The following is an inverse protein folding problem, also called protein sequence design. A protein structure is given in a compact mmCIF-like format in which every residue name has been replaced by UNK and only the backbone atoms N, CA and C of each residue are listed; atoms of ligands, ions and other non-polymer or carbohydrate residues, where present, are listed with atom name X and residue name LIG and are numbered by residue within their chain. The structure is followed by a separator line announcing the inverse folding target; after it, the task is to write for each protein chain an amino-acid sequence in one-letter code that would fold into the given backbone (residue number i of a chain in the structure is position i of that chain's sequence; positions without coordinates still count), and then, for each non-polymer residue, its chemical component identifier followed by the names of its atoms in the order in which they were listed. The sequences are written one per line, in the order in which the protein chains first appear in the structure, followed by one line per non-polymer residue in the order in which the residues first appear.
data_IF_270970578672
#
_entry.id   IF_270970578672
#
_cell.length_a   1.000
_cell.length_b   1.000
_cell.length_c   1.000
_cell.angle_alpha   90.00
_cell.angle_beta   90.00
_cell.angle_gamma   90.00
#
_symmetry.space_group_name_H-M   'P 1'
#
loop_
_entity.id
_entity.type
_entity.pdbx_description
1 polymer ?
#
# COMPACT_ATOMS: atom_id res chain seq x y z
N UNK A 1 -17.09 -58.73 18.58
CA UNK A 1 -17.35 -60.23 18.13
C UNK A 1 -17.70 -60.20 16.11
N UNK A 2 -17.25 -60.21 15.34
CA UNK A 2 -17.14 -61.52 14.35
C UNK A 2 -18.09 -61.64 13.39
N UNK A 3 -17.78 -61.53 12.07
CA UNK A 3 -18.64 -61.65 10.87
C UNK A 3 -19.32 -63.05 11.03
N UNK A 4 -20.16 -63.38 10.24
CA UNK A 4 -19.66 -63.94 8.69
C UNK A 4 -20.37 -64.12 7.92
N UNK A 5 -19.41 -63.95 6.67
CA UNK A 5 -20.18 -64.04 5.51
C UNK A 5 -20.70 -65.88 5.03
N UNK A 6 -21.68 -65.99 4.02
CA UNK A 6 -21.03 -67.58 3.04
C UNK A 6 -21.25 -66.99 1.61
N UNK A 7 -20.72 -66.85 0.69
CA UNK A 7 -19.38 -68.44 -0.18
C UNK A 7 -20.78 -68.68 -0.97
N UNK A 8 -20.20 -68.64 -2.23
CA UNK A 8 -20.12 -68.96 -3.59
C UNK A 8 -20.46 -70.38 -4.21
N UNK A 9 -21.05 -71.18 -5.19
CA UNK A 9 -20.45 -71.56 -6.18
C UNK A 9 -20.56 -70.94 -7.79
N UNK A 10 -20.22 -71.24 -8.75
CA UNK A 10 -18.93 -72.00 -9.14
C UNK A 10 -18.85 -72.61 -10.49
N UNK A 11 -18.51 -71.90 -11.30
CA UNK A 11 -17.75 -72.19 -12.75
C UNK A 11 -18.81 -72.94 -13.42
N UNK A 12 -18.71 -72.57 -14.99
CA UNK A 12 -18.12 -72.98 -16.33
C UNK A 12 -19.20 -72.13 -17.23
N UNK A 13 -18.69 -71.58 -18.61
CA UNK A 13 -17.84 -71.85 -19.28
C UNK A 13 -17.72 -72.02 -20.88
N UNK A 14 -17.55 -71.03 -21.73
CA UNK A 14 -17.59 -71.47 -23.10
C UNK A 14 -17.33 -69.78 -23.71
N UNK A 15 -16.10 -69.38 -24.87
CA UNK A 15 -16.56 -68.05 -25.42
C UNK A 15 -17.31 -68.56 -27.21
N UNK A 16 -17.35 -67.65 -27.91
CA UNK A 16 -17.53 -67.82 -29.41
C UNK A 16 -17.75 -66.32 -29.86
N UNK A 17 -16.61 -66.00 -30.61
CA UNK A 17 -16.36 -65.92 -31.88
C UNK A 17 -17.46 -64.44 -32.33
N UNK A 18 -17.07 -63.49 -32.86
CA UNK A 18 -16.21 -63.00 -33.58
C UNK A 18 -16.85 -63.31 -35.11
N UNK A 19 -17.89 -62.08 -35.06
CA UNK A 19 -18.21 -61.57 -36.28
C UNK A 19 -17.92 -59.78 -36.60
N UNK A 20 -17.29 -59.22 -36.74
CA UNK A 20 -17.26 -57.76 -36.95
C UNK A 20 -17.51 -58.03 -38.77
N UNK A 21 -18.52 -57.20 -39.34
CA UNK A 21 -19.18 -57.32 -40.68
C UNK A 21 -18.20 -56.40 -40.94
N UNK A 22 -17.49 -56.55 -42.46
CA UNK A 22 -16.82 -55.51 -42.87
C UNK A 22 -18.09 -54.62 -43.58
N UNK A 23 -18.43 -53.66 -43.29
CA UNK A 23 -18.64 -52.57 -44.44
C UNK A 23 -17.47 -51.51 -44.87
N UNK A 24 -18.02 -52.11 -46.47
CA UNK A 24 -16.89 -51.55 -47.71
C UNK A 24 -16.77 -49.93 -47.44
N UNK A 25 -16.08 -48.97 -46.99
CA UNK A 25 -15.97 -47.21 -47.55
C UNK A 25 -15.68 -47.24 -48.61
N UNK A 26 -16.64 -47.31 -49.93
CA UNK A 26 -16.26 -46.74 -51.22
C UNK A 26 -15.43 -45.41 -50.91
N UNK A 27 -14.41 -44.84 -50.78
CA UNK A 27 -13.74 -43.75 -51.11
C UNK A 27 -14.24 -43.22 -52.80
N UNK A 28 -14.81 -42.46 -52.60
CA UNK A 28 -15.18 -41.74 -53.87
C UNK A 28 -13.96 -40.88 -53.68
N UNK A 29 -13.01 -40.46 -54.23
CA UNK A 29 -11.59 -39.92 -54.23
C UNK A 29 -12.54 -39.01 -55.35
N UNK A 30 -12.56 -37.30 -54.67
CA UNK A 30 -12.52 -36.02 -55.49
C UNK A 30 -11.54 -35.32 -55.24
N UNK A 31 -10.80 -34.97 -56.59
CA UNK A 31 -9.56 -33.84 -56.05
C UNK A 31 -9.93 -32.18 -56.01
N UNK A 32 -10.05 -32.22 -54.59
CA UNK A 32 -10.63 -30.82 -54.24
C UNK A 32 -8.84 -30.31 -54.45
N UNK A 33 -8.83 -29.37 -55.81
CA UNK A 33 -7.51 -28.83 -55.92
C UNK A 33 -7.60 -27.30 -55.21
N UNK A 34 -7.52 -27.32 -53.77
CA UNK A 34 -7.62 -25.98 -53.46
C UNK A 34 -5.76 -25.67 -53.38
N UNK A 35 -5.66 -25.20 -54.18
CA UNK A 35 -3.75 -24.48 -54.28
C UNK A 35 -3.91 -23.22 -53.81
N UNK A 36 -4.19 -23.17 -52.29
CA UNK A 36 -3.87 -21.70 -51.71
C UNK A 36 -2.70 -21.63 -52.15
N UNK A 37 -2.52 -20.19 -52.87
CA UNK A 37 -1.17 -19.95 -53.52
C UNK A 37 -0.47 -19.27 -51.82
N UNK A 38 0.44 -19.77 -51.79
CA UNK A 38 1.81 -19.78 -50.53
C UNK A 38 1.56 -18.39 -50.30
N UNK A 39 1.34 -17.55 -51.06
CA UNK A 39 1.21 -16.02 -50.62
C UNK A 39 0.22 -15.80 -49.61
N UNK A 40 -1.02 -16.12 -50.55
CA UNK A 40 -2.79 -16.28 -49.66
C UNK A 40 -2.62 -16.84 -47.93
N UNK A 41 -1.07 -17.47 -47.48
CA UNK A 41 -1.03 -18.48 -46.26
C UNK A 41 -0.15 -17.42 -45.98
N UNK A 42 0.70 -17.06 -46.35
CA UNK A 42 1.66 -16.15 -45.14
C UNK A 42 0.89 -14.72 -45.32
N UNK A 43 0.06 -13.95 -46.10
CA UNK A 43 -0.71 -12.57 -45.76
C UNK A 43 -1.81 -12.99 -44.56
N UNK A 44 -2.34 -14.40 -44.68
CA UNK A 44 -3.48 -14.67 -43.53
C UNK A 44 -2.42 -14.79 -42.54
N UNK A 45 -1.48 -15.91 -42.46
CA UNK A 45 -0.64 -15.73 -40.97
C UNK A 45 0.01 -14.61 -40.42
N UNK A 46 0.34 -13.52 -41.34
CA UNK A 46 0.94 -12.28 -40.98
C UNK A 46 -0.20 -11.25 -40.48
N UNK A 47 -1.73 -12.09 -40.93
CA UNK A 47 -2.60 -10.98 -40.59
C UNK A 47 -2.96 -11.55 -39.00
N UNK A 48 -3.26 -12.60 -38.53
CA UNK A 48 -3.30 -13.57 -37.58
C UNK A 48 -2.49 -13.32 -36.57
N UNK A 49 -1.26 -13.02 -37.03
CA UNK A 49 0.03 -12.78 -35.93
C UNK A 49 0.13 -11.22 -35.74
N UNK A 50 -0.66 -10.65 -36.16
CA UNK A 50 -1.09 -8.85 -36.23
C UNK A 50 -2.03 -8.15 -35.10
N UNK A 51 -2.93 -9.56 -35.43
CA UNK A 51 -4.42 -9.70 -34.23
C UNK A 51 -3.73 -10.07 -33.48
N UNK A 52 -2.97 -10.97 -32.62
CA UNK A 52 -2.35 -11.76 -31.68
C UNK A 52 -1.69 -10.49 -31.14
N UNK A 53 -0.73 -9.28 -31.79
CA UNK A 53 0.25 -8.77 -30.86
C UNK A 53 -0.82 -7.52 -30.54
N UNK A 54 -1.95 -6.94 -31.33
CA UNK A 54 -2.91 -6.10 -31.50
C UNK A 54 -3.79 -6.52 -29.98
N UNK A 55 -4.31 -7.76 -30.13
CA UNK A 55 -4.98 -8.25 -28.73
C UNK A 55 -4.25 -7.79 -27.40
N UNK A 56 -3.15 -8.29 -27.32
CA UNK A 56 -2.12 -8.35 -26.36
C UNK A 56 -1.62 -6.72 -25.69
N UNK A 57 -1.51 -5.94 -26.84
CA UNK A 57 -1.35 -4.10 -26.77
C UNK A 57 -2.55 -3.83 -25.96
N UNK A 58 -4.09 -4.50 -26.33
CA UNK A 58 -5.24 -3.98 -26.01
C UNK A 58 -5.23 -4.59 -25.09
N UNK A 59 -5.56 -5.58 -24.52
CA UNK A 59 -5.52 -6.07 -23.08
C UNK A 59 -4.46 -5.62 -21.76
N UNK A 60 -3.40 -5.18 -22.21
CA UNK A 60 -2.20 -4.67 -21.83
C UNK A 60 -2.79 -2.77 -20.96
N UNK A 61 -3.34 -2.42 -22.03
CA UNK A 61 -3.89 -1.39 -21.64
C UNK A 61 -5.03 -1.42 -20.51
N UNK A 62 -6.08 -2.59 -20.98
CA UNK A 62 -6.98 -2.37 -20.15
C UNK A 62 -6.51 -2.76 -18.87
N UNK A 63 -6.09 -3.62 -18.31
CA UNK A 63 -5.54 -4.06 -17.20
C UNK A 63 -5.24 -3.17 -16.33
N UNK A 64 -3.88 -2.16 -16.90
CA UNK A 64 -3.64 -0.94 -16.33
C UNK A 64 -4.39 0.07 -15.45
N UNK A 65 -5.63 0.13 -16.78
CA UNK A 65 -6.66 1.35 -16.30
C UNK A 65 -7.64 0.63 -15.29
N UNK A 66 -8.06 -0.37 -15.31
CA UNK A 66 -8.68 -1.14 -14.59
C UNK A 66 -7.97 -1.18 -12.80
N UNK A 67 -6.70 -1.58 -12.86
CA UNK A 67 -5.97 -1.76 -11.69
C UNK A 67 -6.08 -0.42 -10.86
N UNK A 68 -5.48 0.90 -11.80
CA UNK A 68 -5.67 2.30 -11.24
C UNK A 68 -6.73 2.88 -10.57
N UNK A 69 -8.43 2.19 -11.08
CA UNK A 69 -9.77 2.67 -10.63
C UNK A 69 -10.12 2.01 -9.79
N UNK A 70 -9.72 0.59 -9.42
CA UNK A 70 -9.54 -0.08 -8.38
C UNK A 70 -8.59 -0.04 -7.21
N UNK A 71 -7.61 0.67 -7.49
CA UNK A 71 -6.64 1.55 -6.62
C UNK A 71 -6.94 2.28 -5.89
N UNK A 72 -7.31 3.73 -6.77
CA UNK A 72 -7.90 5.22 -6.19
C UNK A 72 -9.12 4.62 -5.20
N UNK A 73 -10.43 3.93 -5.49
CA UNK A 73 -11.25 3.57 -4.35
C UNK A 73 -10.66 2.78 -3.40
N UNK A 74 -9.73 1.87 -3.07
CA UNK A 74 -9.42 1.11 -2.39
C UNK A 74 -8.08 2.03 -1.01
N UNK A 75 -7.93 3.04 -1.69
CA UNK A 75 -7.00 4.37 -0.81
C UNK A 75 -8.46 5.12 -0.71
N UNK A 76 -8.98 5.89 -0.96
CA UNK A 76 -10.21 6.49 -0.70
C UNK A 76 -11.12 6.25 0.53
N UNK A 77 -11.15 4.57 0.63
CA UNK A 77 -11.93 3.84 2.20
C UNK A 77 -10.90 3.86 3.66
N UNK A 78 -9.76 3.94 2.92
CA UNK A 78 -8.60 4.29 4.23
C UNK A 78 -8.18 5.89 4.63
N UNK A 79 -8.26 6.46 3.45
CA UNK A 79 -7.69 7.85 3.80
C UNK A 79 -8.65 9.08 3.63
N UNK A 80 -9.84 9.10 3.72
CA UNK A 80 -11.17 10.08 3.78
C UNK A 80 -10.44 11.54 4.78
N UNK A 81 -9.51 11.50 4.35
CA UNK A 81 -8.62 12.67 5.46
C UNK A 81 -9.49 14.52 5.18
N UNK A 82 -10.86 14.79 5.83
CA UNK A 82 -11.42 16.17 5.64
C UNK A 82 -10.63 16.96 6.46
N UNK A 83 -10.61 17.70 6.11
CA UNK A 83 -9.78 19.29 7.38
C UNK A 83 -10.77 19.48 7.68
N UNK A 84 -10.94 19.39 8.72
CA UNK A 84 -11.73 19.35 10.05
C UNK A 84 -11.20 19.70 11.57
N UNK A 85 -11.89 20.74 12.21
CA UNK A 85 -12.00 21.44 13.52
C UNK A 85 -11.39 19.76 14.73
N UNK A 86 -10.42 20.09 14.95
CA UNK A 86 -9.61 19.52 15.53
C UNK A 86 -8.44 20.03 16.81
N UNK A 87 -7.99 19.20 17.50
CA UNK A 87 -6.60 19.07 18.49
C UNK A 87 -5.53 18.85 17.73
N UNK A 88 -4.50 19.92 17.89
CA UNK A 88 -3.24 19.38 18.17
C UNK A 88 -2.56 19.64 19.22
N UNK A 89 -1.18 19.53 19.06
CA UNK A 89 -0.80 19.46 20.45
C UNK A 89 0.56 20.59 20.39
N UNK A 90 0.62 21.54 20.71
CA UNK A 90 1.38 22.31 20.61
C UNK A 90 2.49 22.39 22.20
N UNK A 91 3.86 21.70 21.76
CA UNK A 91 5.05 22.23 22.48
C UNK A 91 6.17 23.02 22.33
N UNK A 92 5.92 23.69 23.02
CA UNK A 92 6.46 25.29 23.41
C UNK A 92 7.62 25.81 24.75
N UNK A 93 8.31 26.24 24.63
CA UNK A 93 9.15 27.06 25.39
C UNK A 93 8.48 27.56 27.00
N UNK A 94 8.28 27.88 28.02
CA UNK A 94 7.45 28.44 28.62
C UNK A 94 7.92 30.12 28.23
N UNK A 95 6.93 31.15 28.18
CA UNK A 95 6.95 32.64 27.84
C UNK A 95 6.85 32.88 26.05
N UNK A 96 6.98 31.30 25.50
CA UNK A 96 6.85 31.72 23.83
C UNK A 96 5.47 31.65 23.44
N UNK A 97 5.43 32.25 22.12
CA UNK A 97 3.66 31.53 21.27
C UNK A 97 4.44 31.03 20.16
N UNK A 98 3.49 30.04 19.67
CA UNK A 98 3.16 28.93 18.31
C UNK A 98 1.99 29.35 17.84
N UNK A 99 2.04 30.12 17.02
CA UNK A 99 0.86 29.97 15.53
C UNK A 99 1.30 28.45 15.24
N UNK A 100 -0.07 27.41 15.25
CA UNK A 100 -0.18 26.06 15.12
C UNK A 100 -0.56 26.29 13.15
N UNK A 101 -1.11 27.57 12.44
CA UNK A 101 -0.83 27.61 11.15
C UNK A 101 0.21 27.67 11.07
N UNK A 102 1.12 28.84 11.41
CA UNK A 102 2.44 28.45 10.48
C UNK A 102 3.69 27.68 10.88
N UNK A 103 3.25 27.34 11.79
CA UNK A 103 4.90 26.75 13.11
C UNK A 103 5.04 25.31 11.89
N UNK A 104 5.44 25.01 10.77
CA UNK A 104 5.45 23.94 10.27
C UNK A 104 7.03 23.37 10.40
N UNK A 105 7.74 24.02 11.22
CA UNK A 105 8.86 23.58 11.13
C UNK A 105 9.41 23.41 12.80
N UNK A 106 10.03 22.49 13.45
CA UNK A 106 10.59 22.59 14.45
C UNK A 106 11.87 23.76 14.41
N UNK A 107 11.44 24.97 16.06
CA UNK A 107 12.34 25.55 16.05
C UNK A 107 12.84 25.70 17.62
N UNK A 108 13.75 26.55 17.80
CA UNK A 108 14.14 26.81 19.50
C UNK A 108 13.05 27.24 20.28
N UNK A 109 11.87 27.71 19.76
CA UNK A 109 10.75 28.29 20.60
C UNK A 109 9.92 26.91 20.65
N UNK A 110 9.54 25.92 19.84
CA UNK A 110 9.20 24.84 20.17
C UNK A 110 8.78 23.70 18.50
N UNK A 111 7.49 23.57 18.68
CA UNK A 111 7.13 22.39 17.30
C UNK A 111 5.64 22.28 17.63
N UNK A 112 4.70 21.64 16.79
CA UNK A 112 3.35 21.30 17.10
C UNK A 112 3.38 19.81 16.09
N UNK A 113 2.53 19.00 16.59
CA UNK A 113 2.04 17.71 16.20
C UNK A 113 0.73 17.72 15.85
N UNK A 114 0.72 17.29 14.63
CA UNK A 114 -0.54 17.56 14.13
C UNK A 114 -0.95 15.59 14.02
N UNK A 115 -2.41 15.42 13.71
CA UNK A 115 -3.00 14.24 13.31
C UNK A 115 -3.00 13.98 11.92
N UNK A 116 -2.70 12.41 11.46
CA UNK A 116 -2.18 11.79 10.25
C UNK A 116 -0.75 12.25 10.19
N UNK A 117 -0.15 13.36 11.00
CA UNK A 117 1.70 13.19 10.35
C UNK A 117 2.38 11.90 10.93
N UNK A 118 3.23 11.85 10.83
CA UNK A 118 4.93 10.78 11.25
C UNK A 118 5.48 11.51 12.15
N UNK A 119 5.67 11.03 13.46
CA UNK A 119 6.89 11.88 14.04
C UNK A 119 7.30 10.41 14.86
N UNK A 120 9.16 11.33 15.21
CA UNK A 120 9.43 10.11 16.25
C UNK A 120 9.92 10.71 17.47
N UNK A 121 8.94 9.76 18.05
CA UNK A 121 8.67 9.94 19.74
C UNK A 121 8.79 9.13 20.45
N UNK A 122 9.63 9.38 21.86
CA UNK A 122 9.52 8.53 22.48
C UNK A 122 9.13 8.87 24.25
N UNK A 123 8.49 7.66 24.21
CA UNK A 123 7.55 7.89 26.12
C UNK A 123 8.11 7.16 27.28
N UNK A 124 7.50 7.67 28.02
CA UNK A 124 7.56 7.24 29.51
C UNK A 124 8.56 6.03 30.12
N UNK A 125 7.39 4.96 29.46
CA UNK A 125 8.02 3.78 29.36
C UNK A 125 9.08 3.01 28.37
N UNK A 126 10.00 3.98 27.44
CA UNK A 126 10.94 3.55 27.18
C UNK A 126 10.63 3.23 25.51
N UNK A 127 9.47 3.07 25.11
CA UNK A 127 8.89 2.72 23.70
C UNK A 127 9.26 3.89 22.77
N UNK A 128 9.48 3.82 21.44
CA UNK A 128 9.63 4.64 20.97
C UNK A 128 9.23 4.23 19.14
N UNK A 129 8.55 5.49 18.83
CA UNK A 129 8.11 4.80 17.53
C UNK A 129 8.53 5.76 16.58
N UNK A 130 9.38 5.29 15.38
CA UNK A 130 10.02 5.69 14.86
C UNK A 130 9.56 6.37 13.37
N UNK A 131 8.38 5.79 13.23
CA UNK A 131 7.63 5.94 11.75
C UNK A 131 6.02 5.92 12.54
N UNK A 132 5.75 6.08 13.29
CA UNK A 132 4.08 5.86 14.33
C UNK A 132 3.42 7.59 13.53
N UNK A 133 2.47 6.82 13.07
CA UNK A 133 1.41 8.17 12.47
C UNK A 133 0.64 8.48 13.77
N UNK A 134 0.33 9.71 13.93
CA UNK A 134 -0.37 10.44 14.99
C UNK A 134 -1.91 10.02 14.55
N UNK A 135 -2.54 9.48 14.70
CA UNK A 135 -4.23 8.96 14.53
C UNK A 135 -5.47 9.69 14.93
N UNK A 136 -5.24 10.39 16.48
CA UNK A 136 -5.93 11.15 17.45
C UNK A 136 -5.29 12.43 18.44
N UNK A 137 -5.63 13.20 18.71
CA UNK A 137 -5.11 14.20 20.02
C UNK A 137 -6.51 14.80 20.58
N UNK A 138 -6.59 14.26 21.69
CA UNK A 138 -7.23 15.07 22.77
C UNK A 138 -6.58 15.56 23.44
N UNK A 139 -7.41 16.01 24.76
CA UNK A 139 -6.77 17.27 25.71
C UNK A 139 -5.24 16.60 26.53
N UNK A 140 -5.89 15.65 26.45
CA UNK A 140 -4.57 15.26 27.23
C UNK A 140 -3.89 13.81 26.81
N UNK A 141 -4.55 13.28 25.82
CA UNK A 141 -3.89 12.03 25.54
C UNK A 141 -3.49 12.44 23.58
N UNK A 142 -2.69 11.35 23.68
CA UNK A 142 -2.76 10.99 21.89
C UNK A 142 -2.16 9.84 21.75
N UNK A 143 -2.78 9.31 20.50
CA UNK A 143 -3.16 8.04 20.02
C UNK A 143 -2.12 7.85 18.45
N UNK A 144 -1.08 7.01 18.76
CA UNK A 144 -0.03 6.82 17.78
C UNK A 144 0.27 5.60 17.17
N UNK A 145 0.30 4.91 15.98
CA UNK A 145 0.47 3.51 15.07
C UNK A 145 1.55 2.74 15.35
N UNK A 146 2.23 1.94 15.35
CA UNK A 146 3.49 1.13 15.56
C UNK A 146 4.01 2.13 14.55
N UNK A 147 3.84 1.70 13.19
CA UNK A 147 4.69 2.17 12.17
C UNK A 147 3.61 2.93 10.88
N UNK A 148 3.86 3.46 9.74
CA UNK A 148 3.01 3.72 8.90
C UNK A 148 1.92 3.26 8.35
N UNK A 149 2.52 1.83 8.55
CA UNK A 149 0.98 1.50 7.91
C UNK A 149 0.46 -0.63 7.98
N UNK A 150 -0.02 -1.70 7.69
CA UNK A 150 0.27 -2.82 8.37
C UNK A 150 1.31 -3.44 7.26
N UNK A 151 1.34 -2.85 5.95
CA UNK A 151 2.46 -3.31 4.93
C UNK A 151 4.13 -3.47 6.10
N UNK A 152 4.34 -2.11 6.32
CA UNK A 152 5.45 -1.54 7.02
C UNK A 152 5.62 -2.68 8.30
N UNK A 153 4.50 -2.79 8.87
CA UNK A 153 4.32 -3.81 10.26
C UNK A 153 5.07 -4.96 9.81
N UNK A 154 4.31 -5.23 8.87
CA UNK A 154 5.00 -6.76 8.37
C UNK A 154 5.91 -6.56 8.12
N UNK A 155 6.76 -5.77 7.41
CA UNK A 155 7.98 -5.77 7.08
C UNK A 155 9.03 -5.89 8.19
N UNK A 156 8.89 -5.16 9.22
CA UNK A 156 9.01 -4.97 10.00
C UNK A 156 9.45 -5.92 11.08
N UNK A 157 8.51 -6.72 11.17
CA UNK A 157 8.12 -8.40 11.85
C UNK A 157 7.36 -8.01 13.29
N UNK A 158 6.64 -6.58 13.55
CA UNK A 158 5.76 -6.33 14.23
C UNK A 158 4.66 -5.92 14.05
N UNK A 159 4.01 -5.78 14.86
CA UNK A 159 1.95 -5.87 14.53
C UNK A 159 1.53 -4.29 14.46
N UNK A 160 0.83 -4.39 13.64
CA UNK A 160 0.03 -3.19 13.58
C UNK A 160 -1.18 -2.83 14.37
N UNK A 161 -0.69 -1.64 15.52
CA UNK A 161 -1.48 -1.53 16.73
C UNK A 161 -1.00 -0.14 16.85
N UNK A 162 -2.23 0.49 17.53
CA UNK A 162 -2.27 1.44 17.92
C UNK A 162 -2.23 2.28 19.71
N UNK A 163 -1.26 2.99 19.83
CA UNK A 163 -0.96 3.11 21.14
C UNK A 163 -1.56 4.56 22.16
N UNK A 164 -2.31 4.69 22.99
CA UNK A 164 -2.44 5.82 23.36
C UNK A 164 -2.01 6.03 24.54
N UNK A 165 -1.41 7.25 25.00
CA UNK A 165 -0.37 7.71 25.47
C UNK A 165 -0.48 9.15 26.70
N UNK A 166 -0.65 9.12 27.54
CA UNK A 166 -0.66 11.10 28.01
C UNK A 166 0.09 12.12 27.54
N UNK A 167 -0.23 13.25 27.43
CA UNK A 167 0.44 14.13 26.71
C UNK A 167 1.90 14.15 27.35
N UNK A 168 1.84 13.85 28.92
CA UNK A 168 3.06 14.02 29.84
C UNK A 168 3.31 12.55 29.60
N UNK A 169 3.32 11.28 29.04
CA UNK A 169 4.68 10.81 28.72
C UNK A 169 5.28 11.29 28.32
N UNK A 170 5.25 11.59 26.96
CA UNK A 170 6.10 11.99 25.79
C UNK A 170 7.30 12.59 26.52
N UNK A 171 8.29 12.03 25.96
CA UNK A 171 9.68 12.70 26.31
C UNK A 171 10.65 13.28 26.02
N UNK A 172 10.80 12.34 24.48
CA UNK A 172 12.09 13.05 23.34
C UNK A 172 11.00 13.03 22.49
N UNK A 173 10.90 14.26 21.77
CA UNK A 173 10.63 14.48 19.97
C UNK A 173 12.39 14.39 19.22
N UNK A 174 12.46 13.36 18.28
CA UNK A 174 13.88 13.66 17.25
C UNK A 174 13.13 14.13 15.68
N UNK A 175 14.25 14.74 15.45
CA UNK A 175 14.00 15.46 14.04
C UNK A 175 15.24 15.15 13.11
N UNK A 176 15.10 14.33 11.67
CA UNK A 176 16.15 13.99 10.98
C UNK A 176 16.54 15.36 10.67
N UNK A 177 17.67 15.86 10.66
CA UNK A 177 18.74 16.59 10.34
C UNK A 177 19.23 16.46 8.69
N UNK A 178 19.78 15.46 9.06
CA UNK A 178 20.45 14.91 7.55
C UNK A 178 20.46 13.09 7.59
N UNK A 179 19.52 12.73 6.55
CA UNK A 179 19.43 11.52 5.72
C UNK A 179 20.70 10.39 6.08
N UNK A 180 21.16 11.05 5.38
CA UNK A 180 22.09 10.26 4.54
C UNK A 180 23.53 9.96 5.71
N UNK A 181 23.32 10.56 6.80
CA UNK A 181 24.65 11.04 7.99
C UNK A 181 23.79 10.20 8.83
N UNK A 182 22.71 10.25 9.13
CA UNK A 182 21.34 9.47 10.16
C UNK A 182 21.68 10.47 11.58
N UNK A 183 21.74 12.13 11.44
CA UNK A 183 21.73 12.96 12.09
C UNK A 183 20.43 13.28 12.46
N UNK A 184 19.89 13.30 13.77
CA UNK A 184 19.04 13.60 14.46
C UNK A 184 18.64 14.96 15.51
N UNK A 185 18.20 16.07 15.31
CA UNK A 185 18.04 17.18 16.43
C UNK A 185 16.53 16.26 16.90
N UNK A 186 16.89 16.87 18.99
CA UNK A 186 16.43 15.87 19.74
C UNK A 186 15.78 17.41 20.93
N UNK A 187 14.33 16.95 20.85
CA UNK A 187 14.29 18.10 21.99
C UNK A 187 13.78 17.04 23.39
N UNK A 188 14.05 17.53 24.02
CA UNK A 188 14.20 16.90 25.40
C UNK A 188 12.61 17.84 25.94
N UNK A 189 11.41 17.04 26.31
CA UNK A 189 9.85 17.57 26.53
C UNK A 189 9.90 18.08 27.96
N UNK A 190 10.74 17.53 28.57
CA UNK A 190 11.06 18.29 30.17
C UNK A 190 11.05 19.88 29.79
N UNK A 191 12.04 20.37 28.95
CA UNK A 191 12.28 21.78 28.59
C UNK A 191 10.98 22.77 28.28
N UNK A 192 10.00 22.53 27.83
CA UNK A 192 8.95 22.47 27.33
C UNK A 192 7.33 22.60 28.11
N UNK A 193 6.28 23.48 27.79
CA UNK A 193 4.80 23.32 28.18
C UNK A 193 4.16 22.31 26.96
N UNK A 194 3.69 21.64 27.13
CA UNK A 194 2.90 20.53 26.44
C UNK A 194 1.56 20.86 26.68
N UNK A 195 0.81 21.40 25.87
CA UNK A 195 -0.82 21.17 25.74
C UNK A 195 -1.34 20.75 24.24
N UNK A 196 -2.85 20.42 24.46
CA UNK A 196 -3.90 20.52 23.10
C UNK A 196 -4.40 21.93 22.85
N UNK A 197 -4.66 22.45 21.90
CA UNK A 197 -6.06 23.11 21.79
C UNK A 197 -6.42 23.14 20.06
N UNK A 198 -7.57 23.91 20.44
CA UNK A 198 -8.16 23.65 18.50
C UNK A 198 -8.05 24.47 17.57
N UNK A 199 -7.51 23.50 16.52
CA UNK A 199 -7.51 24.64 15.14
C UNK A 199 -8.81 24.28 14.31
N UNK A 200 -8.75 25.15 13.35
CA UNK A 200 -9.68 24.64 11.88
C UNK A 200 -9.49 23.25 11.10
N UNK A 201 -8.10 23.40 10.95
CA UNK A 201 -7.70 21.93 10.33
C UNK A 201 -6.48 21.47 11.10
N UNK A 202 -7.01 20.81 12.08
CA UNK A 202 -6.14 19.54 12.67
C UNK A 202 -5.28 18.53 12.32
N UNK A 203 -5.70 17.47 10.72
CA UNK A 203 -4.83 16.79 10.18
C UNK A 203 -4.01 17.40 9.05
N UNK A 204 -2.75 16.23 9.20
CA UNK A 204 -2.37 16.78 7.85
C UNK A 204 -2.70 15.60 6.99
N UNK A 205 -3.60 16.15 6.08
CA UNK A 205 -4.17 14.77 4.94
C UNK A 205 -3.38 14.46 4.47
N UNK A 206 -2.75 12.73 4.47
CA UNK A 206 -2.25 12.09 3.23
C UNK A 206 -2.53 12.56 2.04
N UNK A 207 -1.31 12.59 0.95
CA UNK A 207 -1.28 12.67 -0.18
C UNK A 207 -1.44 11.80 -1.18
N UNK A 208 -2.50 11.79 -1.70
CA UNK A 208 -2.48 10.32 -2.86
C UNK A 208 -1.54 11.14 -4.67
N UNK A 209 -0.94 10.19 -4.65
CA UNK A 209 0.27 10.83 -5.42
C UNK A 209 0.39 9.86 -6.86
N UNK A 210 0.18 9.70 -7.71
CA UNK A 210 0.80 9.81 -9.25
C UNK A 210 2.42 9.50 -9.37
N UNK A 211 3.00 9.12 -9.71
CA UNK A 211 4.50 8.63 -9.86
C UNK A 211 5.09 8.45 -10.99
N UNK A 212 4.99 9.55 -11.89
CA UNK A 212 4.96 9.34 -13.51
C UNK A 212 6.28 8.80 -13.47
N UNK A 213 7.65 9.18 -13.23
CA UNK A 213 8.25 8.03 -13.65
C UNK A 213 8.62 6.90 -12.91
N UNK A 214 7.97 6.43 -12.12
CA UNK A 214 7.65 5.01 -11.74
C UNK A 214 6.78 4.21 -12.27
N UNK A 215 6.17 4.57 -13.78
CA UNK A 215 5.35 3.83 -14.81
C UNK A 215 3.78 4.38 -14.18
N UNK A 216 4.00 5.17 -13.44
CA UNK A 216 2.56 6.14 -13.14
C UNK A 216 1.64 5.08 -12.02
N UNK A 217 2.85 4.43 -10.95
CA UNK A 217 2.66 4.29 -9.62
C UNK A 217 1.73 4.93 -8.33
N UNK A 218 0.45 5.10 -8.47
CA UNK A 218 0.11 5.75 -7.39
C UNK A 218 0.20 5.49 -5.93
N UNK A 219 0.97 6.32 -5.34
CA UNK A 219 0.98 6.23 -3.68
C UNK A 219 0.37 7.28 -2.80
N UNK A 220 -0.38 6.50 -1.37
CA UNK A 220 -0.28 7.32 -0.17
C UNK A 220 0.91 7.74 0.17
N UNK A 221 1.07 9.02 0.44
CA UNK A 221 2.73 10.05 0.43
C UNK A 221 1.83 10.45 2.26
N UNK A 222 2.35 10.03 3.43
CA UNK A 222 2.38 11.19 4.50
C UNK A 222 3.50 11.97 5.19
N UNK A 223 2.83 12.92 5.87
CA UNK A 223 3.58 14.25 6.26
C UNK A 223 4.65 13.89 7.00
N UNK A 224 5.82 13.54 7.35
CA UNK A 224 6.87 13.66 7.84
C UNK A 224 7.79 14.83 9.01
N UNK A 225 7.25 14.95 10.22
CA UNK A 225 8.36 16.45 10.42
C UNK A 225 9.85 16.06 10.43
N UNK A 226 10.65 16.44 9.55
CA UNK A 226 11.69 17.02 10.04
C UNK A 226 12.57 18.17 10.81
N UNK A 227 13.85 18.40 11.07
CA UNK A 227 14.11 19.74 11.39
C UNK A 227 14.09 20.66 10.29
N UNK A 228 14.09 20.45 8.63
CA UNK A 228 13.78 21.45 8.29
C UNK A 228 12.39 21.71 7.75
N UNK A 229 11.52 20.88 8.20
CA UNK A 229 9.82 21.24 8.17
C UNK A 229 9.06 19.52 7.67
N UNK A 230 7.65 19.79 7.00
CA UNK A 230 7.61 18.22 6.63
C UNK A 230 7.90 18.09 5.33
N UNK A 231 8.61 16.88 5.66
CA UNK A 231 9.17 15.85 4.42
C UNK A 231 7.93 14.81 4.06
N UNK A 232 7.99 13.98 2.87
CA UNK A 232 6.84 13.52 2.78
C UNK A 232 7.40 11.61 2.48
N UNK A 233 6.93 11.36 3.26
CA UNK A 233 7.07 9.61 2.85
C UNK A 233 6.07 8.68 2.33
N UNK A 234 6.86 7.61 1.68
CA UNK A 234 5.38 6.71 1.22
C UNK A 234 6.13 5.18 0.85
N UNK A 235 5.34 3.93 1.17
CA UNK A 235 6.06 3.09 1.21
C UNK A 235 5.54 2.12 0.21
N UNK A 236 6.64 1.31 -0.29
CA UNK A 236 6.90 0.39 -1.55
C UNK A 236 7.52 -0.91 -0.76
N UNK A 237 6.59 -1.91 -0.88
CA UNK A 237 6.98 -3.21 -0.63
C UNK A 237 7.55 -3.28 1.04
N UNK A 238 6.72 -3.02 1.92
CA UNK A 238 6.90 -2.54 3.13
C UNK A 238 7.93 -1.53 3.78
N UNK A 239 8.72 -1.08 2.73
CA UNK A 239 9.95 -0.11 3.17
C UNK A 239 9.26 1.38 3.29
N UNK A 240 9.90 2.26 4.33
CA UNK A 240 9.61 3.58 3.83
C UNK A 240 10.89 3.76 3.01
N UNK A 241 10.44 4.82 2.17
CA UNK A 241 10.96 5.77 1.21
C UNK A 241 10.51 7.17 1.22
N UNK A 242 11.41 8.22 0.97
CA UNK A 242 11.45 9.42 0.96
C UNK A 242 11.08 10.03 -0.50
N UNK A 243 9.88 11.00 -0.47
CA UNK A 243 9.95 11.99 -1.53
C UNK A 243 11.41 12.36 -2.02
N UNK A 244 11.85 11.84 -3.81
CA UNK A 244 13.55 12.54 -3.67
C UNK A 244 13.21 13.64 -4.69
N UNK A 245 12.37 13.90 -5.66
CA UNK A 245 11.54 14.90 -6.44
C UNK A 245 10.51 15.61 -6.29
N UNK A 246 10.31 17.22 -6.83
CA UNK A 246 8.97 17.66 -6.58
C UNK A 246 8.04 17.02 -7.19
N UNK A 247 7.29 17.34 -5.96
CA UNK A 247 5.44 16.95 -6.41
C UNK A 247 4.81 17.53 -6.81
N UNK A 248 4.14 17.76 -8.24
CA UNK A 248 3.28 19.03 -8.34
C UNK A 248 2.05 18.83 -7.92
N UNK A 249 1.45 19.64 -6.88
CA UNK A 249 -0.20 19.70 -6.16
C UNK A 249 -0.97 19.94 -7.79
N UNK A 250 -2.03 19.05 -7.80
CA UNK A 250 -2.68 19.63 -8.81
C UNK A 250 -4.07 20.03 -7.85
#
# INVERSE_FOLDING_TARGET
MMFPAPIMPGKSGKASILEKRFYSIEIISTPFKNKISMETLKLKVSIFLLCIISAVHINGQFKTVEDSLDYDMHYKKYYDCKYEPGYVLIIRKKGTSIDPAKSWKPSKEGFVIRMEGIYDLEFSNGKRYRSGVIKNITKDSLTISSTMNENCAKYEGIPYEFFTYSLKDIRTARFINDRSLGIFSRKKISDYEVFAAMVDKAKLCPAVLTFPKRNNEVKVCHYYLTAQGYDILYETNGFLDYMEYPVYWQ
#
